data_IF_290402984548
#
_entry.id   IF_290402984548
#
_cell.length_a   1.000
_cell.length_b   1.000
_cell.length_c   1.000
_cell.angle_alpha   90.00
_cell.angle_beta   90.00
_cell.angle_gamma   90.00
#
_symmetry.space_group_name_H-M   'P 1'
#
loop_
_entity.id
_entity.type
_entity.pdbx_description
1 polymer ?
#
# COMPACT_ATOMS: atom_id res chain seq x y z
N UNK A 1 13.11 31.38 3.34
CA UNK A 1 12.74 30.21 4.50
C UNK A 1 11.26 29.56 3.90
N UNK A 2 11.74 28.28 2.92
CA UNK A 2 10.57 27.42 2.37
C UNK A 2 11.45 25.98 2.66
N UNK A 3 11.95 25.75 2.97
CA UNK A 3 12.75 24.33 2.81
C UNK A 3 11.54 23.31 4.48
N UNK A 4 11.83 24.26 5.55
CA UNK A 4 10.99 23.51 6.62
C UNK A 4 9.62 22.77 6.14
N UNK A 5 8.75 23.32 5.30
CA UNK A 5 7.04 23.35 5.17
C UNK A 5 6.64 21.96 4.12
N UNK A 6 7.68 21.55 3.27
CA UNK A 6 7.49 20.63 2.57
C UNK A 6 8.59 19.53 3.63
N UNK A 7 9.15 19.66 4.11
CA UNK A 7 10.10 18.36 5.07
C UNK A 7 8.85 17.85 6.23
N UNK A 8 7.73 18.94 7.08
CA UNK A 8 7.17 18.65 7.79
C UNK A 8 5.73 17.96 7.36
N UNK A 9 5.74 18.48 5.80
CA UNK A 9 4.77 17.46 5.47
C UNK A 9 4.87 16.52 4.69
N UNK A 10 6.10 15.94 4.39
CA UNK A 10 6.39 14.33 4.36
C UNK A 10 6.46 13.45 5.81
N UNK A 11 7.00 14.47 6.81
CA UNK A 11 7.23 14.00 8.11
C UNK A 11 5.58 13.46 8.71
N UNK A 12 4.83 14.41 8.51
CA UNK A 12 3.42 13.67 8.65
C UNK A 12 2.75 12.38 7.98
N UNK A 13 3.26 12.32 7.02
CA UNK A 13 2.63 11.40 6.20
C UNK A 13 3.48 10.09 6.65
N UNK A 14 4.92 9.81 6.92
CA UNK A 14 5.46 9.25 7.47
C UNK A 14 4.73 8.80 9.02
N UNK A 15 4.81 9.40 9.90
CA UNK A 15 4.08 8.77 10.89
C UNK A 15 3.05 8.66 10.66
N UNK A 16 1.70 8.85 9.74
CA UNK A 16 0.42 8.03 9.58
C UNK A 16 0.75 6.47 8.93
N UNK A 17 1.83 6.84 8.13
CA UNK A 17 2.12 5.04 7.08
C UNK A 17 2.69 4.37 9.11
N UNK A 18 3.14 4.97 9.83
CA UNK A 18 3.74 3.91 11.22
C UNK A 18 2.44 3.99 11.91
N UNK A 19 1.53 4.67 12.10
CA UNK A 19 0.50 4.42 12.47
C UNK A 19 -0.52 3.51 11.64
N UNK A 20 -0.64 3.14 10.49
CA UNK A 20 -1.18 2.35 9.69
C UNK A 20 -0.34 0.81 10.07
N UNK A 21 0.86 0.68 9.63
CA UNK A 21 1.77 -0.14 10.34
C UNK A 21 1.43 -0.97 11.55
N UNK A 22 1.53 0.15 12.57
CA UNK A 22 1.35 -0.58 13.45
C UNK A 22 -0.78 -1.02 14.24
N UNK A 23 -1.41 -0.28 13.52
CA UNK A 23 -2.64 -0.46 13.94
C UNK A 23 -2.76 -2.13 12.52
N UNK A 24 -1.77 -2.63 11.58
CA UNK A 24 -2.58 -3.95 11.22
C UNK A 24 -1.69 -4.86 12.39
N UNK A 25 -0.73 -4.31 12.72
CA UNK A 25 -0.10 -5.75 14.02
C UNK A 25 -1.44 -5.87 15.10
N UNK A 26 -1.68 -4.51 15.46
CA UNK A 26 -2.30 -4.89 16.68
C UNK A 26 -3.88 -5.23 16.17
N UNK A 27 -4.07 -5.09 15.10
CA UNK A 27 -5.66 -6.04 14.81
C UNK A 27 -4.92 -7.53 14.33
N UNK A 28 -3.52 -7.86 14.19
CA UNK A 28 -3.42 -9.03 14.19
C UNK A 28 -3.28 -9.91 15.17
N UNK A 29 -3.35 -9.23 15.89
CA UNK A 29 -3.33 -9.70 17.67
C UNK A 29 -4.53 -9.73 17.97
N UNK A 30 -5.56 -9.79 17.88
CA UNK A 30 -7.09 -9.34 18.25
C UNK A 30 -7.72 -10.52 17.48
N UNK A 31 -8.36 -11.13 18.56
CA UNK A 31 -9.12 -12.77 18.27
C UNK A 31 -10.33 -12.35 17.15
N UNK A 32 -10.31 -11.60 16.02
CA UNK A 32 -11.28 -11.44 14.85
C UNK A 32 -11.19 -12.29 14.37
N UNK A 33 -12.35 -12.83 13.48
CA UNK A 33 -12.48 -13.47 12.05
C UNK A 33 -11.45 -13.17 11.24
N UNK A 34 -10.38 -14.59 11.07
CA UNK A 34 -9.80 -14.33 9.71
C UNK A 34 -9.96 -13.59 8.09
N UNK A 35 -11.40 -14.21 7.64
CA UNK A 35 -11.69 -13.41 7.22
C UNK A 35 -11.47 -11.40 6.91
N UNK A 36 -12.36 -11.17 8.25
CA UNK A 36 -11.85 -9.47 8.63
C UNK A 36 -11.00 -9.62 8.80
N UNK A 37 -9.78 -9.98 9.30
CA UNK A 37 -8.12 -9.23 9.19
C UNK A 37 -8.09 -9.16 8.07
N UNK A 38 -7.91 -10.21 7.07
CA UNK A 38 -7.82 -10.19 5.88
C UNK A 38 -8.14 -9.15 4.96
N UNK A 39 -9.24 -9.04 5.23
CA UNK A 39 -9.75 -8.04 4.93
C UNK A 39 -9.45 -6.51 5.28
N UNK A 40 -9.24 -6.43 6.13
CA UNK A 40 -8.38 -5.05 7.11
C UNK A 40 -7.20 -4.90 6.53
N UNK A 41 -6.43 -6.01 6.30
CA UNK A 41 -5.24 -5.65 5.89
C UNK A 41 -4.67 -5.35 4.29
N UNK A 42 -5.54 -5.81 3.88
CA UNK A 42 -5.68 -5.60 2.37
C UNK A 42 -6.00 -4.51 2.43
N UNK A 43 -7.43 -4.13 2.84
CA UNK A 43 -7.20 -2.11 2.90
C UNK A 43 -6.51 -0.99 3.33
N UNK A 44 -6.00 -1.57 4.58
CA UNK A 44 -4.39 -1.00 5.18
C UNK A 44 -3.60 -0.89 4.16
N UNK A 45 -3.23 -1.93 3.30
CA UNK A 45 -1.78 -1.81 2.43
C UNK A 45 -2.22 -0.96 1.11
N UNK A 46 -3.50 -1.52 0.93
CA UNK A 46 -4.03 -0.03 -0.61
C UNK A 46 -4.47 1.34 0.43
N UNK A 47 -4.38 1.67 1.66
CA UNK A 47 -3.85 3.00 1.30
C UNK A 47 -2.91 3.45 1.93
N UNK A 48 -1.85 2.48 1.89
CA UNK A 48 -0.58 2.65 2.64
C UNK A 48 0.64 3.13 1.23
N UNK A 49 -0.09 1.91 -0.13
CA UNK A 49 0.32 2.58 -0.96
C UNK A 49 -0.16 3.42 -2.14
N UNK A 50 -1.48 4.43 -1.81
CA UNK A 50 -1.86 5.36 -2.31
C UNK A 50 -1.26 6.31 -1.70
N UNK A 51 -0.79 6.68 -0.53
CA UNK A 51 -0.26 7.37 0.21
C UNK A 51 1.27 7.73 -0.09
N UNK A 52 1.84 6.56 -0.17
CA UNK A 52 3.64 6.64 -0.89
C UNK A 52 3.50 7.29 -2.19
N UNK A 53 2.44 6.56 -2.81
CA UNK A 53 2.30 6.91 -4.24
C UNK A 53 2.24 8.77 -4.50
N UNK A 54 1.06 9.07 -3.69
CA UNK A 54 0.88 10.65 -4.04
C UNK A 54 1.73 11.24 -3.39
N UNK A 55 2.67 11.20 -2.56
CA UNK A 55 3.21 11.94 -1.72
C UNK A 55 4.68 11.70 -1.86
N UNK A 56 5.19 10.48 -1.74
CA UNK A 56 6.73 10.20 -2.02
C UNK A 56 7.24 9.87 -3.02
N UNK A 57 6.41 9.20 -3.65
CA UNK A 57 6.48 8.85 -5.47
C UNK A 57 6.77 10.36 -6.61
N UNK A 58 6.53 11.36 -6.00
CA UNK A 58 6.18 12.52 -6.74
C UNK A 58 5.18 12.40 -7.62
N UNK A 59 4.37 11.82 -7.48
CA UNK A 59 3.21 11.45 -8.76
C UNK A 59 1.97 12.56 -8.53
N UNK A 60 1.96 13.26 -7.91
CA UNK A 60 0.69 14.10 -7.31
C UNK A 60 1.08 15.50 -8.40
N UNK A 61 2.50 15.58 -8.65
CA UNK A 61 3.26 16.79 -9.57
C UNK A 61 3.51 16.46 -10.63
N UNK A 62 3.47 15.33 -11.36
CA UNK A 62 3.90 14.98 -12.73
C UNK A 62 3.14 14.20 -13.62
N UNK A 63 4.18 14.24 -14.55
CA UNK A 63 3.31 13.81 -16.25
C UNK A 63 2.32 12.26 -16.23
N UNK A 64 0.94 12.72 -16.70
CA UNK A 64 0.49 11.50 -16.86
C UNK A 64 1.69 9.66 -17.37
N UNK A 65 2.93 10.10 -17.55
CA UNK A 65 3.46 8.81 -17.89
C UNK A 65 3.88 8.58 -16.99
N UNK A 66 4.04 8.95 -15.90
CA UNK A 66 4.47 8.51 -14.92
C UNK A 66 3.92 7.23 -13.61
N UNK A 67 2.24 8.01 -14.03
CA UNK A 67 1.00 7.32 -13.44
C UNK A 67 0.60 5.89 -14.81
N UNK A 68 1.06 5.85 -16.16
CA UNK A 68 1.17 4.72 -16.48
C UNK A 68 2.67 3.82 -16.45
N UNK A 69 3.40 4.03 -15.94
CA UNK A 69 4.36 3.34 -15.42
C UNK A 69 4.67 2.93 -14.15
N UNK A 70 3.22 3.35 -13.19
CA UNK A 70 3.13 2.72 -12.00
C UNK A 70 2.23 1.77 -12.25
N UNK A 71 1.18 1.46 -13.07
CA UNK A 71 0.10 0.65 -13.06
C UNK A 71 1.05 -0.54 -13.92
N UNK A 72 2.54 -0.47 -14.01
CA UNK A 72 2.84 -2.14 -14.79
C UNK A 72 2.90 -2.41 -13.55
N UNK A 73 3.97 -2.47 -12.88
CA UNK A 73 4.24 -3.04 -11.35
C UNK A 73 3.06 -4.07 -11.00
N UNK A 74 1.71 -2.84 -10.88
CA UNK A 74 0.38 -3.54 -10.05
C UNK A 74 -0.37 -4.31 -11.24
N UNK A 75 -0.22 -4.47 -12.95
CA UNK A 75 -0.52 -5.21 -13.07
C UNK A 75 0.55 -6.62 -13.36
N UNK A 76 1.08 -6.33 -13.14
CA UNK A 76 2.81 -7.65 -12.55
C UNK A 76 2.43 -8.43 -11.91
N UNK A 77 1.99 -7.50 -10.50
CA UNK A 77 1.32 -8.60 -9.54
C UNK A 77 0.26 -9.20 -9.26
N UNK A 78 -0.38 -8.45 -10.07
CA UNK A 78 -2.04 -8.98 -10.41
C UNK A 78 -2.09 -10.51 -11.05
N UNK A 79 -1.42 -10.16 -12.44
CA UNK A 79 -1.24 -11.26 -13.45
C UNK A 79 -0.63 -12.44 -12.47
N UNK A 80 0.70 -12.52 -11.65
CA UNK A 80 0.97 -13.24 -11.18
C UNK A 80 0.38 -13.98 -9.73
N UNK A 81 -0.04 -12.99 -8.95
CA UNK A 81 -0.90 -13.83 -8.40
C UNK A 81 -2.24 -14.63 -8.98
N UNK A 82 -3.12 -14.36 -10.22
CA UNK A 82 -3.73 -15.27 -10.93
C UNK A 82 -2.73 -16.45 -11.47
N UNK A 83 -1.49 -16.68 -11.84
CA UNK A 83 -0.74 -17.87 -12.26
C UNK A 83 -0.50 -18.37 -10.88
N UNK A 84 -0.15 -17.73 -10.26
CA UNK A 84 0.27 -19.12 -8.88
C UNK A 84 -1.06 -19.25 -7.86
N UNK A 85 -2.30 -18.78 -8.37
CA UNK A 85 -3.53 -19.46 -7.90
C UNK A 85 -3.99 -21.02 -7.93
N UNK A 86 -3.52 -21.21 -9.34
CA UNK A 86 -4.02 -22.98 -9.30
C UNK A 86 -2.83 -23.75 -8.30
N UNK A 87 -1.76 -23.29 -8.56
CA UNK A 87 -0.46 -23.89 -7.45
C UNK A 87 -0.76 -24.00 -6.12
N UNK A 88 -1.61 -23.14 -5.58
CA UNK A 88 -2.19 -22.99 -3.93
C UNK A 88 -3.56 -23.63 -3.93
N UNK A 89 -4.33 -23.93 -4.81
CA UNK A 89 -5.62 -24.34 -4.84
C UNK A 89 -5.21 -25.97 -5.24
N UNK A 90 -4.66 -26.18 -6.15
CA UNK A 90 -4.54 -28.03 -6.40
C UNK A 90 -3.77 -28.03 -5.51
N UNK A 91 -3.93 -29.49 -4.91
CA UNK A 91 -2.40 -29.57 -4.70
C UNK A 91 -2.09 -31.18 -5.14
N UNK A 92 -1.21 -31.15 -5.58
CA UNK A 92 0.15 -32.24 -6.03
C UNK A 92 -0.67 -33.48 -5.53
#
# INVERSE_FOLDING_TARGET
>A
MTGTTLTRGYVIIWVWLLVLMTLSLVASTLPVSRPAIVTLMFVVAAVKAILVALNFMHLRLEAWLIYAIAIVPVLLVFGLMMALFPDFVLPR
#
